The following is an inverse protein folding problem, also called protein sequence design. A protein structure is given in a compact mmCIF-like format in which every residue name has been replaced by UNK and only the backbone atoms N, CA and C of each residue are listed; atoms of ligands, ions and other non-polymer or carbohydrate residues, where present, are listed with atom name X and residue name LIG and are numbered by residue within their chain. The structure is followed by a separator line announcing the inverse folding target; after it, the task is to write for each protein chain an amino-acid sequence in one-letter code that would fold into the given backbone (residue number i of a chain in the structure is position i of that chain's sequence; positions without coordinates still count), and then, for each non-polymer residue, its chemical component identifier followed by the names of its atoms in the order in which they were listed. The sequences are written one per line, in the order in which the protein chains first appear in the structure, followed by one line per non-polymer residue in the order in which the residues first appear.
data_IF_956180834895
#
_entry.id   IF_956180834895
#
_cell.length_a   1.000
_cell.length_b   1.000
_cell.length_c   1.000
_cell.angle_alpha   90.00
_cell.angle_beta   90.00
_cell.angle_gamma   90.00
#
_symmetry.space_group_name_H-M   'P 1'
#
loop_
_entity.id
_entity.type
_entity.pdbx_description
1 polymer ?
#
# COMPACT_ATOMS: atom_id res chain seq x y z
N UNK A 1 -4.19 -23.20 6.46
CA UNK A 1 -4.20 -22.39 7.70
C UNK A 1 -3.24 -21.08 7.65
N UNK A 2 -4.34 -20.40 8.19
CA UNK A 2 -3.42 -18.82 8.21
C UNK A 2 -1.34 -18.98 8.49
N UNK A 3 -0.47 -18.06 8.04
CA UNK A 3 0.71 -18.67 8.59
C UNK A 3 0.89 -17.63 9.98
N UNK A 4 -0.15 -16.22 9.81
CA UNK A 4 -0.58 -15.03 11.16
C UNK A 4 -1.74 -15.51 11.38
N UNK A 5 -2.59 -16.49 12.23
CA UNK A 5 -4.54 -16.29 12.55
C UNK A 5 -3.83 -14.95 13.26
N UNK A 6 -5.81 -14.02 12.49
CA UNK A 6 -6.15 -13.18 13.44
C UNK A 6 -6.43 -13.53 14.56
N UNK A 7 -5.69 -12.37 15.59
CA UNK A 7 -5.99 -12.13 17.02
C UNK A 7 -7.45 -11.61 17.99
N UNK A 8 -8.40 -12.21 18.05
CA UNK A 8 -9.43 -11.56 18.28
C UNK A 8 -9.11 -10.72 19.77
N UNK A 9 -9.78 -9.39 20.06
CA UNK A 9 -9.26 -8.38 20.87
C UNK A 9 -9.68 -9.17 22.45
N UNK A 10 -10.28 -10.08 22.34
CA UNK A 10 -10.40 -10.51 24.22
C UNK A 10 -9.15 -11.88 23.85
N UNK A 11 -8.35 -12.10 23.27
CA UNK A 11 -7.18 -12.68 23.52
C UNK A 11 -5.54 -11.87 23.16
N UNK A 12 -5.60 -10.82 22.79
CA UNK A 12 -4.79 -10.06 22.80
C UNK A 12 -3.92 -9.64 24.06
N UNK A 13 -2.78 -9.54 24.45
CA UNK A 13 -1.76 -8.96 25.33
C UNK A 13 -2.53 -7.51 25.36
N UNK A 14 -1.94 -6.79 26.82
CA UNK A 14 -2.02 -5.43 26.69
C UNK A 14 -1.37 -4.96 25.77
N UNK A 15 -0.34 -4.53 25.01
CA UNK A 15 0.14 -4.09 24.65
C UNK A 15 0.01 -4.40 22.80
N UNK A 16 -0.97 -5.33 22.74
CA UNK A 16 -1.34 -5.15 21.17
C UNK A 16 -2.61 -5.13 21.30
N UNK A 17 -3.67 -4.63 22.84
CA UNK A 17 -4.94 -3.91 22.68
C UNK A 17 -4.17 -2.64 22.63
N UNK A 18 -3.44 -2.17 22.69
CA UNK A 18 -2.96 -0.74 22.75
C UNK A 18 -2.79 -0.42 21.41
N UNK A 19 -2.02 -1.49 20.17
CA UNK A 19 -1.55 -1.13 19.40
C UNK A 19 -2.54 -1.23 17.94
N UNK A 20 -3.99 -2.84 19.10
CA UNK A 20 -5.23 -2.48 17.99
C UNK A 20 -5.75 -0.99 18.25
N UNK A 21 -6.18 -0.32 18.96
CA UNK A 21 -6.46 0.67 19.50
C UNK A 21 -6.29 2.14 18.60
N UNK A 22 -4.94 2.32 18.91
CA UNK A 22 -4.05 2.83 17.85
C UNK A 22 -4.40 2.57 15.70
N UNK A 23 -4.66 1.11 15.60
CA UNK A 23 -4.96 0.91 14.23
C UNK A 23 -6.11 1.34 14.19
N UNK A 24 -7.05 1.34 14.88
CA UNK A 24 -8.73 1.42 14.72
C UNK A 24 -8.78 2.86 14.08
N UNK A 25 -7.89 3.84 15.25
CA UNK A 25 -8.00 4.82 15.13
C UNK A 25 -7.66 5.73 13.61
N UNK A 26 -6.34 5.03 13.30
CA UNK A 26 -5.22 5.09 12.14
C UNK A 26 -6.37 5.13 11.18
N UNK A 27 -6.69 4.12 11.28
CA UNK A 27 -7.77 3.28 9.52
C UNK A 27 -9.21 4.01 9.51
N UNK A 28 -9.64 4.53 10.41
CA UNK A 28 -11.23 5.73 10.18
C UNK A 28 -11.22 6.14 9.00
N UNK A 29 -9.88 6.61 8.49
CA UNK A 29 -10.02 7.58 6.95
C UNK A 29 -10.44 6.99 6.20
N UNK A 30 -10.04 5.37 5.92
CA UNK A 30 -10.21 4.49 5.27
C UNK A 30 -12.00 3.96 5.16
N UNK A 31 -12.73 4.37 6.37
CA UNK A 31 -14.08 4.05 6.39
C UNK A 31 -14.32 2.60 5.96
N UNK A 32 -15.68 2.35 5.31
CA UNK A 32 -15.98 0.93 4.57
C UNK A 32 -15.29 0.76 3.50
N UNK A 33 -14.59 1.32 2.66
CA UNK A 33 -14.16 1.18 1.45
C UNK A 33 -13.22 -0.44 1.21
N UNK A 34 -12.83 -1.19 1.99
CA UNK A 34 -12.24 -2.56 1.69
C UNK A 34 -13.05 -3.03 3.92
N UNK A 35 -12.55 -4.31 3.54
CA UNK A 35 -12.77 -5.24 4.89
C UNK A 35 -11.88 -5.35 5.55
N UNK A 36 -11.65 -4.70 7.10
CA UNK A 36 -10.23 -4.50 7.51
C UNK A 36 -10.21 -5.08 8.77
N UNK A 37 -11.72 -6.11 9.80
CA UNK A 37 -11.99 -6.86 10.26
C UNK A 37 -12.81 -8.23 10.06
N UNK A 38 -12.47 -9.03 10.34
CA UNK A 38 -13.25 -10.25 10.61
C UNK A 38 -14.68 -9.54 11.71
N UNK A 39 -15.77 -11.06 11.28
CA UNK A 39 -16.65 -10.92 12.43
C UNK A 39 -16.31 -10.67 13.63
N UNK A 40 -15.40 -11.54 14.52
CA UNK A 40 -14.76 -11.48 16.05
C UNK A 40 -14.36 -9.96 15.79
N UNK A 41 -14.25 -9.33 15.18
CA UNK A 41 -13.28 -7.81 15.37
C UNK A 41 -12.09 -7.97 15.12
N UNK A 42 -11.16 -9.26 14.90
CA UNK A 42 -9.71 -8.99 14.42
C UNK A 42 -9.65 -8.54 13.03
N UNK A 43 -8.10 -7.75 13.61
CA UNK A 43 -8.03 -7.13 12.33
C UNK A 43 -7.22 -8.08 11.19
N UNK A 44 -7.65 -8.03 9.81
CA UNK A 44 -7.37 -8.72 8.52
C UNK A 44 -6.41 -8.06 8.03
N UNK A 45 -5.74 -8.40 6.75
CA UNK A 45 -4.48 -7.64 6.35
C UNK A 45 -3.05 -8.03 6.58
N UNK A 46 -2.11 -6.52 6.41
CA UNK A 46 -0.91 -6.37 7.32
C UNK A 46 -0.75 -6.89 8.38
N UNK A 47 -2.07 -6.12 8.95
CA UNK A 47 -2.28 -5.82 10.87
C UNK A 47 -1.92 -7.24 11.60
N UNK A 48 -2.71 -8.99 10.62
CA UNK A 48 -2.41 -9.34 11.32
C UNK A 48 -0.91 -10.09 12.04
N UNK A 49 -0.04 -10.06 10.77
CA UNK A 49 1.41 -10.29 10.81
C UNK A 49 1.85 -9.01 12.02
N UNK A 50 1.82 -7.87 11.89
CA UNK A 50 1.98 -6.85 12.57
C UNK A 50 1.89 -6.70 13.94
N UNK A 51 0.69 -7.66 14.48
CA UNK A 51 0.34 -7.19 15.77
C UNK A 51 1.55 -8.63 16.46
N UNK A 52 1.85 -9.32 15.77
CA UNK A 52 2.96 -10.37 16.58
C UNK A 52 4.50 -9.60 16.81
N UNK A 53 4.67 -8.35 16.51
CA UNK A 53 5.85 -7.29 17.04
C UNK A 53 5.18 -5.97 17.11
N UNK A 54 4.16 -6.15 18.61
CA UNK A 54 3.75 -4.63 18.76
C UNK A 54 4.56 -3.60 19.20
N UNK A 55 5.96 -3.47 19.13
CA UNK A 55 6.48 -2.74 19.31
C UNK A 55 7.14 -1.68 18.16
N UNK A 56 6.65 -2.30 17.06
CA UNK A 56 6.64 -1.70 15.77
C UNK A 56 5.44 -0.98 15.07
N UNK A 57 4.30 -1.19 15.57
CA UNK A 57 3.04 -1.48 15.10
C UNK A 57 2.93 0.26 15.23
N UNK A 58 3.09 1.13 16.00
CA UNK A 58 2.86 2.55 16.28
C UNK A 58 3.87 3.11 15.08
N UNK A 59 4.77 3.28 15.14
CA UNK A 59 6.32 4.10 14.34
C UNK A 59 5.79 3.44 12.67
N UNK A 60 5.59 1.76 12.63
CA UNK A 60 5.02 1.57 11.30
C UNK A 60 3.89 2.31 10.57
N UNK A 61 3.02 2.62 11.30
CA UNK A 61 1.55 3.52 11.09
C UNK A 61 2.34 4.74 10.65
N UNK A 62 2.55 5.43 11.86
CA UNK A 62 2.90 6.78 11.28
C UNK A 62 3.73 7.12 10.40
N UNK A 63 4.66 5.86 9.97
CA UNK A 63 5.65 6.59 8.93
C UNK A 63 4.83 6.33 7.81
N UNK A 64 4.35 5.26 7.86
CA UNK A 64 3.37 4.82 6.50
C UNK A 64 2.07 6.31 6.28
N UNK A 65 1.80 7.04 7.56
CA UNK A 65 0.69 7.89 7.70
C UNK A 65 1.17 9.33 7.30
N UNK A 66 3.33 9.51 7.56
CA UNK A 66 3.38 10.59 6.90
C UNK A 66 3.80 10.14 5.77
N UNK A 67 4.20 9.43 5.02
CA UNK A 67 4.84 9.45 3.97
C UNK A 67 3.31 9.46 2.65
N UNK A 68 2.60 8.82 3.31
CA UNK A 68 0.71 9.01 2.37
C UNK A 68 0.39 10.34 2.19
N UNK A 69 1.14 11.16 3.03
CA UNK A 69 0.73 12.97 2.53
C UNK A 69 1.65 13.52 1.54
N UNK A 70 3.01 12.83 1.43
CA UNK A 70 3.94 13.49 0.49
C UNK A 70 3.66 13.47 -1.10
N UNK A 71 2.47 12.70 -1.26
CA UNK A 71 2.01 12.43 -2.72
C UNK A 71 -0.06 13.07 -2.61
N UNK A 72 -0.70 13.44 -3.69
CA UNK A 72 -1.97 13.34 -3.69
C UNK A 72 -2.49 12.33 -3.86
N UNK A 73 -3.79 11.83 -3.48
CA UNK A 73 -4.47 10.63 -3.18
C UNK A 73 -4.02 9.81 -4.16
N UNK A 74 -4.59 10.31 -5.90
CA UNK A 74 -4.38 10.05 -6.98
C UNK A 74 -3.13 9.24 -7.34
N UNK A 75 -2.50 9.98 -6.98
CA UNK A 75 -0.80 9.66 -7.46
C UNK A 75 0.11 8.74 -6.47
N UNK A 76 -0.39 8.47 -5.29
CA UNK A 76 -0.42 7.79 -4.41
C UNK A 76 -0.58 6.33 -4.22
N UNK A 77 -1.98 5.92 -4.68
CA UNK A 77 -2.40 4.52 -5.47
C UNK A 77 -2.06 4.39 -6.78
N UNK A 78 -1.61 5.02 -7.65
CA UNK A 78 -0.75 4.96 -8.71
C UNK A 78 0.12 4.17 -8.40
N UNK A 79 1.22 4.82 -7.85
CA UNK A 79 2.70 4.54 -7.19
C UNK A 79 2.68 3.25 -6.73
N UNK A 80 1.20 2.90 -5.81
CA UNK A 80 1.24 1.66 -5.35
C UNK A 80 0.58 0.63 -5.57
N UNK A 81 -0.29 0.81 -7.08
CA UNK A 81 -0.10 0.00 -7.66
C UNK A 81 0.48 -0.67 -8.87
N UNK A 82 1.86 0.41 -9.36
CA UNK A 82 2.81 0.05 -9.73
C UNK A 82 3.73 -0.90 -9.21
N UNK A 83 3.90 -0.73 -7.50
CA UNK A 83 4.74 -1.74 -7.11
C UNK A 83 4.08 -3.05 -6.85
N UNK A 84 3.25 -3.21 -6.63
CA UNK A 84 2.07 -4.47 -6.92
C UNK A 84 1.93 -4.69 -7.64
N UNK A 85 2.25 -4.49 -8.97
CA UNK A 85 2.12 -4.62 -10.32
C UNK A 85 3.63 -5.98 -10.61
N UNK A 86 4.37 -5.71 -9.76
CA UNK A 86 5.85 -6.19 -9.15
C UNK A 86 5.79 -7.22 -8.53
N UNK A 87 5.34 -6.60 -7.20
CA UNK A 87 5.26 -7.99 -5.91
C UNK A 87 4.27 -7.60 -5.49
N UNK A 88 3.15 -8.74 -6.01
CA UNK A 88 1.83 -8.63 -6.17
C UNK A 88 1.64 -9.10 -4.88
N UNK A 89 0.58 -8.24 -4.08
CA UNK A 89 -0.15 -9.24 -2.92
C UNK A 89 -2.06 -9.13 -2.75
N UNK A 90 -2.05 -10.34 -2.13
CA UNK A 90 -3.55 -10.07 -2.58
C UNK A 90 -4.20 -9.16 -2.13
N UNK A 91 -4.15 -8.99 -0.39
CA UNK A 91 -5.28 -8.13 -0.05
C UNK A 91 -4.45 -7.00 -0.52
N UNK A 92 -3.53 -6.39 -0.63
CA UNK A 92 -2.48 -5.20 -0.94
C UNK A 92 -3.76 -4.49 -2.23
N UNK A 93 -3.52 -6.15 -2.93
CA UNK A 93 -3.84 -5.47 -4.65
C UNK A 93 -5.89 -4.87 -4.35
N UNK A 94 -6.76 -5.91 -3.24
CA UNK A 94 -7.82 -5.92 -3.02
C UNK A 94 -8.22 -4.26 -2.52
N UNK A 95 -7.32 -4.02 -1.71
CA UNK A 95 -7.73 -2.57 -0.62
C UNK A 95 -7.53 -1.61 -1.56
N UNK A 96 -6.24 -1.51 -2.35
CA UNK A 96 -5.83 -0.51 -3.08
C UNK A 96 -6.77 -0.25 -4.51
N UNK A 97 -7.30 -1.23 -5.26
CA UNK A 97 -7.95 -1.48 -5.96
C UNK A 97 -9.18 -0.85 -5.97
N UNK A 98 -9.87 -1.20 -4.62
CA UNK A 98 -11.13 -0.03 -4.15
C UNK A 98 -11.21 1.38 -3.67
N UNK A 99 -9.43 1.61 -3.46
CA UNK A 99 -9.21 2.86 -2.61
C UNK A 99 -9.21 3.93 -4.48
N UNK A 100 -8.15 3.35 -5.38
CA UNK A 100 -8.12 3.63 -6.55
C UNK A 100 -9.27 3.97 -7.42
N UNK A 101 -10.77 2.89 -7.75
CA UNK A 101 -11.38 3.05 -7.95
C UNK A 101 -12.12 4.52 -7.54
N UNK A 102 -12.18 4.74 -6.11
CA UNK A 102 -13.13 5.67 -5.23
C UNK A 102 -12.49 7.13 -5.51
N UNK A 103 -11.21 7.06 -5.99
CA UNK A 103 -10.92 8.25 -6.58
C UNK A 103 -10.70 8.40 -8.67
N UNK A 104 -11.61 7.67 -8.60
CA UNK A 104 -11.97 7.85 -10.10
C UNK A 104 -11.09 7.42 -10.97
N UNK A 105 -10.35 6.61 -10.75
CA UNK A 105 -9.72 5.37 -11.95
C UNK A 105 -10.25 5.07 -12.33
N UNK A 106 -10.19 4.98 -13.77
CA UNK A 106 -11.41 3.75 -14.53
C UNK A 106 -10.48 2.53 -14.55
N UNK A 107 -11.69 1.21 -15.05
CA UNK A 107 -12.09 0.13 -14.98
C UNK A 107 -9.96 -0.72 -15.28
N UNK A 108 -10.12 0.48 -16.69
CA UNK A 108 -8.95 -0.05 -17.69
C UNK A 108 -7.92 0.55 -17.23
N UNK A 109 -7.94 2.00 -16.61
CA UNK A 109 -6.40 2.20 -15.96
C UNK A 109 -6.04 0.99 -14.82
N UNK A 110 -7.26 1.17 -13.80
CA UNK A 110 -6.78 0.12 -13.02
C UNK A 110 -5.91 -1.41 -13.33
N UNK A 111 -6.80 -1.91 -13.86
CA UNK A 111 -6.08 -2.94 -15.03
C UNK A 111 -4.89 -2.86 -15.89
N UNK A 112 -4.76 -1.89 -16.25
CA UNK A 112 -3.25 -1.61 -16.67
C UNK A 112 -2.24 -1.28 -15.88
N UNK A 113 -2.61 -0.67 -14.54
CA UNK A 113 -1.52 -0.69 -13.65
C UNK A 113 -1.31 -1.66 -12.73
N UNK A 114 -2.45 -2.50 -12.62
CA UNK A 114 -2.05 -4.13 -11.99
C UNK A 114 -1.33 -5.11 -12.99
N UNK A 115 -1.34 -5.12 -13.64
CA UNK A 115 -0.72 -5.79 -14.80
C UNK A 115 1.16 -5.38 -14.95
N UNK A 116 1.04 -3.86 -14.57
CA UNK A 116 2.76 -3.42 -15.06
C UNK A 116 2.20 -2.75 -16.16
N UNK A 117 1.49 -2.41 -17.19
CA UNK A 117 1.25 -0.95 -18.15
C UNK A 117 0.77 0.20 -17.69
N UNK A 118 1.66 0.61 -18.18
CA UNK A 118 1.41 2.24 -17.97
C UNK A 118 -0.25 2.71 -18.92
N UNK A 119 -1.09 3.19 -17.39
CA UNK A 119 -2.36 3.37 -17.67
C UNK A 119 -2.76 4.60 -18.93
N UNK A 120 -3.53 4.58 -19.79
CA UNK A 120 -3.77 6.00 -20.85
C UNK A 120 -4.55 6.84 -19.86
N UNK A 121 -4.25 7.60 -20.41
CA UNK A 121 -4.95 9.13 -20.15
C UNK A 121 -4.95 9.43 -18.85
N UNK A 122 -3.72 9.05 -18.29
CA UNK A 122 -3.56 9.85 -17.44
C UNK A 122 -2.90 11.13 -17.33
N UNK A 123 -2.90 12.43 -15.99
CA UNK A 123 -2.25 13.30 -16.13
C UNK A 123 -0.42 13.11 -16.55
N UNK A 124 0.14 13.93 -17.03
CA UNK A 124 1.50 13.50 -17.09
C UNK A 124 2.35 13.50 -15.70
N UNK A 125 1.95 14.53 -14.61
CA UNK A 125 2.51 13.97 -13.11
C UNK A 125 1.84 12.36 -12.84
N UNK A 126 0.77 11.98 -13.24
CA UNK A 126 0.15 10.73 -12.77
C UNK A 126 0.83 9.41 -13.52
N UNK A 127 1.03 9.72 -14.91
CA UNK A 127 1.69 9.05 -15.75
C UNK A 127 3.46 9.04 -14.81
N UNK A 128 4.18 10.24 -15.05
CA UNK A 128 5.88 9.82 -14.46
C UNK A 128 5.94 9.02 -13.13
N UNK A 129 5.07 9.38 -12.00
CA UNK A 129 4.77 8.62 -10.76
C UNK A 129 4.67 7.27 -11.17
N UNK A 130 3.47 6.69 -11.87
CA UNK A 130 3.25 5.05 -11.51
C UNK A 130 4.74 4.49 -12.54
N UNK A 131 5.36 5.30 -13.75
CA UNK A 131 6.59 5.34 -14.14
C UNK A 131 7.68 4.91 -13.19
N UNK A 132 8.04 5.75 -12.80
CA UNK A 132 8.78 6.16 -11.47
C UNK A 132 8.57 5.49 -10.80
N UNK A 133 7.61 4.97 -9.69
CA UNK A 133 7.95 3.98 -8.68
C UNK A 133 7.59 2.51 -9.14
N UNK A 134 7.77 1.82 -10.58
CA UNK A 134 6.97 0.64 -11.13
C UNK A 134 8.64 0.56 -11.82
N UNK A 135 9.53 1.63 -11.98
CA UNK A 135 10.97 1.34 -11.78
C UNK A 135 11.69 0.97 -10.78
N UNK A 136 11.39 1.86 -9.87
CA UNK A 136 11.98 1.44 -8.36
C UNK A 136 11.54 0.72 -7.98
N UNK A 137 10.48 -0.10 -7.99
CA UNK A 137 10.07 -1.57 -7.54
C UNK A 137 10.84 -2.79 -7.83
N UNK A 138 11.44 -2.14 -8.64
CA UNK A 138 12.71 -3.19 -9.60
C UNK A 138 14.45 -2.72 -9.49
N UNK A 139 14.33 -2.13 -8.72
CA UNK A 139 15.89 -1.15 -8.75
C UNK A 139 16.66 -2.39 -8.11
N UNK A 140 17.31 -2.35 -8.62
CA UNK A 140 18.92 -3.25 -8.26
C UNK A 140 20.47 -2.20 -8.04
N UNK A 141 20.29 -1.23 -8.65
CA UNK A 141 21.49 -0.81 -8.66
C UNK A 141 20.83 1.13 -8.37
N UNK A 142 21.32 2.16 -8.31
CA UNK A 142 21.11 3.67 -8.44
C UNK A 142 20.08 3.81 -9.97
N UNK A 143 19.10 4.55 -9.82
CA UNK A 143 18.85 5.23 -10.51
C UNK A 143 19.31 5.28 -11.65
N UNK A 144 18.74 5.33 -13.26
CA UNK A 144 19.48 5.89 -13.85
C UNK A 144 19.52 7.21 -14.32
N UNK A 145 20.82 8.22 -14.47
CA UNK A 145 20.76 9.51 -14.94
C UNK A 145 19.62 10.35 -15.33
N UNK A 146 19.05 9.73 -16.71
CA UNK A 146 18.57 9.68 -17.56
C UNK A 146 16.85 9.63 -16.84
N UNK A 147 16.49 8.44 -16.01
CA UNK A 147 15.27 8.51 -15.16
C UNK A 147 14.90 9.36 -14.12
N UNK A 148 15.95 9.29 -13.30
CA UNK A 148 16.13 10.57 -12.53
C UNK A 148 15.94 11.81 -13.22
N UNK A 149 16.45 12.38 -14.17
CA UNK A 149 16.14 13.72 -14.49
C UNK A 149 14.74 13.67 -15.69
N UNK A 150 14.54 12.76 -16.12
CA UNK A 150 12.86 12.58 -16.41
C UNK A 150 11.98 12.62 -15.64
N UNK A 151 12.32 12.61 -14.38
CA UNK A 151 11.03 12.33 -13.28
C UNK A 151 11.72 13.63 -12.48
N UNK A 152 12.62 14.24 -12.27
CA UNK A 152 12.52 15.59 -11.82
C UNK A 152 12.13 16.34 -12.10
N UNK A 153 12.06 16.69 -13.64
CA UNK A 153 11.41 17.45 -14.86
C UNK A 153 9.82 17.72 -14.42
N UNK A 154 9.07 16.58 -14.61
CA UNK A 154 7.75 16.52 -13.89
C UNK A 154 7.52 16.40 -12.68
N UNK A 155 8.26 16.48 -11.71
CA UNK A 155 7.64 15.82 -10.73
C UNK A 155 8.34 17.03 -9.65
N UNK A 156 9.80 17.49 -9.55
CA UNK A 156 10.46 18.42 -8.66
C UNK A 156 11.11 17.30 -8.01
N UNK A 157 12.18 17.70 -7.11
CA UNK A 157 12.86 16.70 -6.53
C UNK A 157 12.19 16.27 -5.36
N UNK A 158 11.37 17.30 -4.81
CA UNK A 158 10.51 16.77 -3.68
C UNK A 158 8.97 16.11 -4.37
N UNK A 159 8.87 15.65 -5.61
CA UNK A 159 8.00 14.59 -6.01
C UNK A 159 8.90 13.29 -6.19
N UNK A 160 9.94 13.60 -7.00
CA UNK A 160 10.91 12.33 -6.66
C UNK A 160 11.42 11.66 -5.54
N UNK A 161 10.82 12.09 -4.52
CA UNK A 161 11.71 11.93 -3.06
C UNK A 161 10.44 11.12 -2.70
N UNK A 162 8.99 12.07 -2.77
CA UNK A 162 7.67 11.52 -2.43
C UNK A 162 7.71 10.13 -3.25
N UNK A 163 7.89 9.63 -4.53
CA UNK A 163 7.62 8.54 -4.82
C UNK A 163 8.94 7.73 -4.58
N UNK A 164 10.05 7.76 -4.17
CA UNK A 164 10.75 6.76 -3.05
C UNK A 164 10.11 6.84 -2.03
N UNK A 165 9.92 7.30 -1.49
CA UNK A 165 9.73 6.75 -0.28
C UNK A 165 8.07 6.19 -0.44
N UNK A 166 7.48 5.94 -1.00
CA UNK A 166 5.86 5.61 -1.72
C UNK A 166 6.70 4.27 -1.75
N UNK A 167 7.69 4.29 -2.96
CA UNK A 167 7.84 2.68 -3.50
C UNK A 167 8.56 1.82 -2.53
N UNK A 168 8.75 2.33 -1.33
CA UNK A 168 10.17 1.92 -0.47
C UNK A 168 9.11 1.17 0.59
N UNK A 169 8.19 1.53 1.06
CA UNK A 169 7.38 1.83 2.17
C UNK A 169 6.91 0.39 1.49
N UNK A 170 5.70 0.58 0.51
CA UNK A 170 5.24 0.19 -0.11
C UNK A 170 5.69 -1.27 -0.63
N UNK A 171 6.84 -1.46 -0.93
CA UNK A 171 7.96 -2.60 -0.53
C UNK A 171 8.06 -3.63 0.24
N UNK A 172 8.10 -2.35 1.49
CA UNK A 172 8.28 -3.24 2.72
C UNK A 172 6.87 -3.97 3.08
N UNK A 173 5.65 -3.40 2.84
CA UNK A 173 4.75 -3.63 2.92
C UNK A 173 4.21 -5.27 2.32
N UNK A 174 5.06 -4.97 0.95
CA UNK A 174 4.53 -6.05 0.03
C UNK A 174 5.13 -7.46 0.47
N UNK A 175 6.37 -7.32 1.10
CA UNK A 175 7.12 -8.51 2.08
C UNK A 175 6.57 -8.44 2.99
N UNK A 176 5.61 -8.20 3.51
CA UNK A 176 4.91 -8.61 5.05
C UNK A 176 4.03 -9.14 4.35
N UNK A 177 3.19 -8.77 3.37
CA UNK A 177 1.72 -9.27 2.58
C UNK A 177 2.45 -10.74 2.50
N UNK A 178 3.22 -10.69 1.75
CA UNK A 178 3.72 -12.14 0.84
C UNK A 178 4.37 -13.20 2.09
N UNK A 179 5.33 -12.62 2.74
CA UNK A 179 6.00 -13.27 3.78
C UNK A 179 5.01 -14.14 4.57
N UNK A 180 3.81 -13.45 5.33
CA UNK A 180 2.75 -13.62 6.05
C UNK A 180 1.58 -14.33 5.28
N UNK A 181 2.00 -14.74 3.95
CA UNK A 181 0.93 -15.48 2.86
C UNK A 181 -0.70 -14.58 3.22
N UNK A 182 -0.84 -13.41 3.72
CA UNK A 182 -2.26 -13.22 3.88
C UNK A 182 -3.25 -13.02 3.20
N UNK A 183 -4.13 -13.59 3.36
CA UNK A 183 -5.35 -14.02 2.35
C UNK A 183 -6.28 -12.72 2.24
N UNK A 184 -7.09 -13.02 0.77
CA UNK A 184 -8.37 -12.13 0.99
C UNK A 184 -9.24 -12.20 2.23
N UNK A 185 -10.00 -11.10 2.56
CA UNK A 185 -11.11 -11.03 3.36
C UNK A 185 -12.00 -12.68 2.79
N UNK A 186 -12.59 -13.13 3.36
CA UNK A 186 -13.88 -14.08 2.86
C UNK A 186 -14.88 -13.45 2.32
N UNK A 187 -15.47 -14.19 0.86
CA UNK A 187 -16.32 -13.58 -0.18
C UNK A 187 -15.61 -12.67 -0.68
N UNK A 188 -14.50 -12.32 -0.49
CA UNK A 188 -13.73 -10.83 -1.18
C UNK A 188 -12.89 -11.27 -2.55
N UNK A 189 -12.83 -10.34 -3.76
CA UNK A 189 -12.44 -10.57 -4.89
C UNK A 189 -11.76 -8.87 -5.26
N UNK A 190 -10.32 -9.40 -6.29
CA UNK A 190 -9.37 -8.26 -6.65
C UNK A 190 -10.56 -7.55 -7.82
#
# INVERSE_FOLDING_TARGET
MSRFPPIPRANQTPEQQECHDFIDESTKLYGDTFTQKNSDGAFLGPFTPVLYTPSLVKNWIDLNLNISKLLSPRERELAILAVMSYAPAAYGLYAHVRLSRKLGLTESQIQDAKEGRTPKGLSEKDEMTYELARELARLRAPLSNESFAKAEKVLGKEGVAAVIHTAGIFLYSTIIFNGADVPLPEGESI
#
